data_IF_206546258600
#
_entry.id   IF_206546258600
#
_cell.length_a   1.000
_cell.length_b   1.000
_cell.length_c   1.000
_cell.angle_alpha   90.00
_cell.angle_beta   90.00
_cell.angle_gamma   90.00
#
_symmetry.space_group_name_H-M   'P 1'
#
loop_
_entity.id
_entity.type
_entity.pdbx_description
1 polymer ?
#
# COMPACT_ATOMS: atom_id res chain seq x y z
N UNK A 1 19.99 -5.13 12.12
CA UNK A 1 18.48 -4.44 11.11
C UNK A 1 17.77 -6.44 11.46
N UNK A 2 16.91 -6.43 11.89
CA UNK A 2 16.02 -7.62 12.07
C UNK A 2 15.68 -8.09 10.92
N UNK A 3 15.74 -9.75 9.74
CA UNK A 3 15.88 -10.35 8.78
C UNK A 3 13.89 -9.73 8.55
N UNK A 4 12.95 -9.94 9.37
CA UNK A 4 11.63 -9.49 8.73
C UNK A 4 11.19 -8.00 8.57
N UNK A 5 12.24 -7.26 8.93
CA UNK A 5 12.31 -5.43 9.01
C UNK A 5 13.04 -5.41 8.00
N UNK A 6 14.43 -6.38 7.26
CA UNK A 6 14.79 -6.25 6.01
C UNK A 6 13.78 -6.32 4.65
N UNK A 7 12.86 -7.33 4.82
CA UNK A 7 12.18 -8.04 4.29
C UNK A 7 10.87 -7.08 3.86
N UNK A 8 10.16 -6.26 4.80
CA UNK A 8 9.04 -5.46 4.77
C UNK A 8 10.35 -4.06 4.00
N UNK A 9 10.89 -3.42 4.35
CA UNK A 9 11.68 -2.44 3.01
C UNK A 9 12.21 -2.53 2.43
N UNK A 10 12.37 -4.01 1.71
CA UNK A 10 12.63 -4.04 0.59
C UNK A 10 12.16 -4.50 -0.24
N UNK A 11 10.63 -4.58 0.31
CA UNK A 11 8.56 -4.65 -0.63
C UNK A 11 8.55 -3.49 -0.82
N UNK A 12 8.56 -2.40 0.10
CA UNK A 12 8.32 -1.32 -0.04
C UNK A 12 8.99 -0.52 -1.13
N UNK A 13 10.37 -0.56 -1.13
CA UNK A 13 11.69 -0.36 -2.10
C UNK A 13 11.41 -0.61 -3.25
N UNK A 14 11.00 -1.90 -3.90
CA UNK A 14 10.50 -2.67 -5.01
C UNK A 14 8.84 -1.96 -5.34
N UNK A 15 8.13 -1.73 -4.47
CA UNK A 15 6.78 -1.58 -4.47
C UNK A 15 7.07 0.31 -5.43
N UNK A 16 7.63 1.13 -4.72
CA UNK A 16 7.93 2.09 -5.73
C UNK A 16 8.71 2.91 -6.95
N UNK A 17 9.28 1.32 -6.82
CA UNK A 17 9.99 1.26 -8.73
C UNK A 17 9.19 0.67 -9.28
N UNK A 18 8.08 -0.11 -8.94
CA UNK A 18 7.14 -0.85 -9.34
C UNK A 18 6.00 0.29 -10.22
N UNK A 19 5.73 0.72 -9.10
CA UNK A 19 4.75 1.74 -9.43
C UNK A 19 4.81 3.16 -10.07
N UNK A 20 6.96 3.57 -9.90
CA UNK A 20 7.39 4.63 -10.93
C UNK A 20 7.25 4.32 -12.52
N UNK A 21 7.55 2.59 -12.38
CA UNK A 21 7.81 2.15 -13.92
C UNK A 21 6.61 2.25 -14.30
N UNK A 22 5.21 2.61 -13.96
CA UNK A 22 4.18 2.78 -14.72
C UNK A 22 3.77 3.93 -14.99
N UNK A 23 4.70 4.31 -15.30
CA UNK A 23 4.60 6.12 -15.75
C UNK A 23 5.20 5.76 -17.60
N UNK A 24 5.40 4.55 -17.81
CA UNK A 24 5.75 5.02 -19.48
C UNK A 24 4.51 4.01 -19.87
N UNK A 25 3.42 3.39 -18.90
CA UNK A 25 2.03 3.07 -19.77
C UNK A 25 1.51 3.88 -20.33
N UNK A 26 0.97 4.09 -21.75
CA UNK A 26 -0.58 5.12 -22.48
C UNK A 26 -1.26 5.52 -21.29
N UNK A 27 -2.37 6.38 -21.57
CA UNK A 27 -3.06 6.44 -21.28
C UNK A 27 -3.91 5.93 -21.07
N UNK A 28 -4.21 4.99 -22.50
CA UNK A 28 -5.49 3.43 -22.51
C UNK A 28 -4.73 2.36 -21.85
N UNK A 29 -3.40 2.36 -21.46
CA UNK A 29 -3.11 1.48 -21.11
C UNK A 29 -3.56 1.32 -19.47
N UNK A 30 -3.26 2.84 -18.79
CA UNK A 30 -3.23 2.81 -17.16
C UNK A 30 -4.89 2.92 -16.95
N UNK A 31 -5.99 3.25 -17.88
CA UNK A 31 -7.40 3.37 -17.50
C UNK A 31 -7.65 2.06 -18.24
N UNK A 32 -6.84 1.03 -18.46
CA UNK A 32 -7.23 -0.57 -18.56
C UNK A 32 -7.56 -1.34 -17.14
N UNK A 33 -8.96 -1.47 -17.26
CA UNK A 33 -9.20 -2.74 -16.07
C UNK A 33 -8.67 -4.02 -16.23
N UNK A 34 -8.62 -4.38 -15.10
CA UNK A 34 -7.61 -6.07 -14.92
C UNK A 34 -8.46 -7.04 -15.26
N UNK A 35 -9.81 -6.90 -15.10
CA UNK A 35 -10.91 -7.93 -15.53
C UNK A 35 -11.85 -6.99 -16.01
N UNK A 36 -12.91 -8.02 -16.53
CA UNK A 36 -14.46 -7.45 -16.48
C UNK A 36 -15.28 -7.01 -15.64
N UNK A 37 -15.67 -5.98 -15.37
CA UNK A 37 -16.29 -5.36 -14.16
C UNK A 37 -15.15 -5.14 -13.01
N UNK A 38 -13.59 -4.93 -13.09
CA UNK A 38 -12.91 -4.86 -12.14
C UNK A 38 -12.19 -3.38 -11.95
N UNK A 39 -11.50 -2.98 -11.16
CA UNK A 39 -10.83 -1.96 -11.44
C UNK A 39 -10.18 -1.97 -12.30
N UNK A 40 -9.47 -0.42 -12.84
CA UNK A 40 -8.42 -0.14 -13.35
C UNK A 40 -7.54 0.29 -12.71
N UNK A 41 -5.87 0.31 -13.39
CA UNK A 41 -4.67 0.35 -13.06
C UNK A 41 -4.53 1.60 -12.04
N UNK A 42 -5.25 2.61 -12.52
CA UNK A 42 -5.04 4.13 -11.98
C UNK A 42 -6.03 3.91 -10.52
N UNK A 43 -7.30 3.34 -10.84
CA UNK A 43 -7.76 2.94 -9.52
C UNK A 43 -7.34 1.81 -8.51
N UNK A 44 -6.80 1.23 -9.15
CA UNK A 44 -5.58 0.25 -7.93
C UNK A 44 -4.65 1.08 -7.31
N UNK A 45 -3.96 1.68 -8.28
CA UNK A 45 -2.49 2.43 -7.57
C UNK A 45 -2.87 3.39 -6.75
N UNK A 46 -4.18 4.44 -7.04
CA UNK A 46 -4.73 5.26 -6.29
C UNK A 46 -5.50 4.88 -4.65
N UNK A 47 -5.85 3.76 -4.70
CA UNK A 47 -6.32 3.01 -3.51
C UNK A 47 -5.33 2.99 -2.57
N UNK A 48 -4.22 2.91 -2.76
CA UNK A 48 -2.79 2.30 -2.03
C UNK A 48 -2.62 3.49 -0.39
N UNK A 49 -2.86 4.96 -1.40
CA UNK A 49 -2.64 5.91 -0.76
C UNK A 49 -3.01 6.00 0.85
N UNK A 50 -4.42 6.18 1.15
CA UNK A 50 -4.99 6.14 2.14
C UNK A 50 -4.65 5.50 3.01
N UNK A 51 -4.45 4.09 2.51
CA UNK A 51 -3.69 2.86 3.85
C UNK A 51 -2.72 3.29 4.44
N UNK A 52 -1.99 3.59 2.94
CA UNK A 52 -0.46 3.89 3.94
C UNK A 52 -0.42 5.23 5.21
N UNK A 53 -1.50 6.45 4.63
CA UNK A 53 -1.56 7.04 5.46
C UNK A 53 -2.04 7.37 7.05
N UNK A 54 -3.25 5.98 6.52
CA UNK A 54 -4.16 5.37 7.87
C UNK A 54 -3.11 4.75 8.82
N UNK A 55 -2.20 3.95 8.07
CA UNK A 55 -1.51 2.79 9.18
C UNK A 55 -0.49 3.77 9.45
N UNK A 56 0.39 4.73 8.95
CA UNK A 56 1.38 5.43 9.70
C UNK A 56 0.44 6.70 10.71
N UNK A 57 -0.52 7.47 10.53
CA UNK A 57 -0.91 8.53 11.22
C UNK A 57 -1.66 7.66 12.55
N UNK A 58 -2.72 6.72 12.14
CA UNK A 58 -3.92 5.87 13.24
C UNK A 58 -3.11 4.71 13.70
N UNK A 59 -2.12 3.96 13.51
CA UNK A 59 -1.81 2.45 13.81
C UNK A 59 -0.19 2.98 14.76
N UNK A 60 0.98 2.85 13.47
CA UNK A 60 2.14 2.83 13.83
C UNK A 60 2.34 3.67 15.42
N UNK A 61 1.40 4.81 15.59
CA UNK A 61 1.78 5.59 16.81
C UNK A 61 0.95 5.00 18.31
N UNK A 62 0.25 4.18 17.60
CA UNK A 62 -1.26 3.61 18.78
C UNK A 62 -0.66 2.00 19.07
N UNK A 63 -0.11 1.10 18.08
CA UNK A 63 -0.19 0.00 18.43
C UNK A 63 0.56 -0.45 19.44
N UNK A 64 1.56 0.16 19.89
CA UNK A 64 2.51 -0.20 21.14
C UNK A 64 2.22 1.12 22.08
N UNK A 65 1.31 1.66 22.08
CA UNK A 65 0.63 2.54 22.90
C UNK A 65 0.08 2.46 23.96
N UNK A 66 -0.19 3.32 25.24
CA UNK A 66 -1.29 3.08 26.44
C UNK A 66 -2.67 3.54 25.76
N UNK A 67 -2.79 4.58 24.71
CA UNK A 67 -3.52 5.03 24.14
C UNK A 67 -4.75 3.63 23.52
N UNK A 68 -6.26 4.19 23.00
CA UNK A 68 -6.99 3.39 22.92
C UNK A 68 -6.66 3.73 21.26
N UNK A 69 -6.49 2.50 20.35
CA UNK A 69 -6.12 1.86 19.28
C UNK A 69 -7.43 2.50 18.31
N UNK A 70 -7.51 3.63 17.64
CA UNK A 70 -8.16 4.23 16.55
C UNK A 70 -8.95 3.30 15.67
N UNK A 71 -9.86 3.55 15.23
CA UNK A 71 -11.07 2.73 14.46
C UNK A 71 -10.55 2.70 13.39
N UNK A 72 -10.46 1.64 12.67
CA UNK A 72 -10.23 1.88 11.40
C UNK A 72 -11.50 2.57 10.37
N UNK A 73 -10.80 3.11 9.14
CA UNK A 73 -12.18 3.63 8.37
C UNK A 73 -13.31 2.91 7.76
N UNK A 74 -13.98 3.02 6.92
CA UNK A 74 -15.03 2.05 6.00
C UNK A 74 -14.25 1.77 4.96
N UNK A 75 -14.05 0.38 4.68
CA UNK A 75 -13.17 0.09 3.52
C UNK A 75 -13.56 0.86 2.44
N UNK A 76 -15.01 0.34 1.85
CA UNK A 76 -15.82 0.80 1.19
C UNK A 76 -15.91 2.06 0.75
N UNK A 77 -15.96 2.70 1.32
CA UNK A 77 -16.50 4.15 1.27
C UNK A 77 -14.81 4.90 0.95
N UNK A 78 -13.72 4.46 1.58
CA UNK A 78 -12.15 4.97 1.58
C UNK A 78 -12.24 4.32 0.07
N UNK A 79 -12.16 3.41 0.15
CA UNK A 79 -11.61 2.49 -1.61
C UNK A 79 -12.73 2.92 -2.71
N UNK A 80 -14.06 3.56 -2.62
CA UNK A 80 -14.61 3.82 -3.61
C UNK A 80 -14.46 5.70 -3.53
N UNK A 81 -13.84 6.64 -3.01
CA UNK A 81 -13.45 7.63 -3.01
C UNK A 81 -12.21 7.78 -4.03
N UNK A 82 -11.13 6.34 -3.48
CA UNK A 82 -10.26 6.97 -4.04
C UNK A 82 -9.78 6.46 -5.77
N UNK A 83 -11.04 5.59 -5.76
CA UNK A 83 -10.90 5.01 -7.14
C UNK A 83 -11.76 6.07 -7.95
N UNK A 84 -12.92 6.87 -7.59
CA UNK A 84 -13.29 7.69 -8.21
C UNK A 84 -12.58 8.72 -8.15
N UNK A 85 -11.67 9.32 -7.20
CA UNK A 85 -10.96 10.21 -7.79
C UNK A 85 -9.67 10.38 -9.16
N UNK A 86 -9.15 8.51 -9.18
CA UNK A 86 -8.08 8.33 -9.86
C UNK A 86 -8.83 7.96 -11.19
N UNK A 87 -9.70 7.86 -11.35
CA UNK A 87 -10.51 7.83 -12.42
C UNK A 87 -10.35 9.20 -13.52
N UNK A 88 -10.11 10.22 -12.54
CA UNK A 88 -10.03 11.61 -13.01
C UNK A 88 -8.65 12.50 -12.69
N UNK A 89 -8.07 11.98 -12.10
CA UNK A 89 -6.85 12.07 -12.00
C UNK A 89 -5.95 11.95 -13.01
N UNK A 90 -4.58 12.83 -13.64
CA UNK A 90 -3.48 12.35 -14.23
C UNK A 90 -2.79 11.38 -13.85
N UNK A 91 -2.33 10.56 -14.73
CA UNK A 91 -1.64 9.27 -14.27
C UNK A 91 -0.21 9.96 -13.23
N UNK A 92 0.55 10.50 -13.59
CA UNK A 92 1.92 11.39 -13.25
C UNK A 92 1.34 11.63 -11.84
N UNK A 93 0.44 12.62 -11.79
CA UNK A 93 -0.27 12.60 -10.10
C UNK A 93 -0.61 11.86 -9.32
N UNK A 94 -1.80 10.25 -9.69
CA UNK A 94 -1.42 9.42 -9.10
C UNK A 94 -0.77 8.86 -8.22
N UNK A 95 0.66 8.57 -9.52
CA UNK A 95 2.17 7.79 -9.06
C UNK A 95 2.93 8.44 -8.16
N UNK A 96 2.83 10.38 -8.33
CA UNK A 96 3.69 10.82 -7.71
C UNK A 96 3.13 10.51 -6.08
N UNK A 97 1.57 10.80 -6.09
CA UNK A 97 1.28 10.69 -4.89
C UNK A 97 1.18 9.61 -3.78
N UNK A 98 1.08 8.71 -4.71
CA UNK A 98 2.04 7.04 -4.36
C UNK A 98 3.08 6.96 -3.79
N UNK A 99 3.91 7.29 -4.44
CA UNK A 99 5.45 7.41 -4.47
C UNK A 99 5.92 8.17 -3.48
N UNK A 100 5.20 9.79 -3.44
CA UNK A 100 5.58 10.39 -2.08
C UNK A 100 5.28 10.10 -0.04
N UNK A 101 4.08 9.61 -0.54
CA UNK A 101 3.08 8.49 0.19
C UNK A 101 4.15 7.23 1.06
N UNK A 102 4.34 6.26 -0.04
CA UNK A 102 5.20 5.49 0.14
C UNK A 102 6.52 5.80 0.49
N UNK A 103 7.33 6.21 0.50
CA UNK A 103 8.16 7.15 0.55
C UNK A 103 8.51 7.39 2.91
N UNK A 104 7.17 8.29 2.62
CA UNK A 104 7.00 8.63 3.71
C UNK A 104 6.70 7.21 5.15
N UNK A 105 5.87 6.16 4.62
CA UNK A 105 5.64 5.36 4.66
C UNK A 105 6.85 4.45 5.44
N UNK A 106 7.80 4.20 4.59
CA UNK A 106 9.00 3.39 4.06
C UNK A 106 9.46 4.33 5.27
N UNK A 107 10.16 6.15 5.51
CA UNK A 107 10.63 6.21 6.51
C UNK A 107 10.37 5.96 8.31
N UNK A 108 8.66 6.13 8.35
CA UNK A 108 8.26 5.19 9.44
C UNK A 108 8.87 4.09 10.07
N UNK A 109 8.35 3.03 8.94
CA UNK A 109 9.06 1.90 9.18
C UNK A 109 10.15 1.48 9.74
N UNK A 110 10.86 2.07 8.88
CA UNK A 110 12.37 2.46 8.96
C UNK A 110 12.94 2.50 10.91
N UNK A 111 12.20 3.59 11.25
CA UNK A 111 12.44 4.45 12.79
C UNK A 111 12.21 3.34 13.65
N UNK A 112 10.99 2.54 13.39
CA UNK A 112 10.21 1.53 14.46
C UNK A 112 11.67 0.72 14.94
N UNK A 113 11.75 0.82 16.42
CA UNK A 113 12.69 -0.39 16.94
C UNK A 113 12.29 -1.77 16.88
N UNK A 114 13.79 -2.73 16.23
CA UNK A 114 14.05 -3.89 15.92
C UNK A 114 13.07 -4.74 17.29
N UNK A 115 13.10 -4.62 18.66
CA UNK A 115 12.31 -5.75 19.11
C UNK A 115 10.62 -5.46 19.15
N UNK A 116 10.40 -4.25 18.86
CA UNK A 116 8.75 -4.43 18.21
C UNK A 116 8.22 -4.88 17.02
N UNK A 117 9.37 -5.67 16.26
CA UNK A 117 8.75 -6.31 15.46
C UNK A 117 8.05 -8.00 15.36
N UNK A 118 8.33 -8.42 16.28
CA UNK A 118 7.95 -9.49 17.15
C UNK A 118 6.93 -9.56 18.23
N UNK A 119 6.94 -8.44 18.74
CA UNK A 119 6.10 -7.99 19.69
C UNK A 119 4.66 -8.06 19.38
N UNK A 120 3.74 -8.89 20.18
CA UNK A 120 2.55 -8.76 19.98
C UNK A 120 1.19 -7.92 20.25
N UNK A 121 0.66 -7.23 19.71
CA UNK A 121 -0.68 -6.48 20.32
C UNK A 121 -1.76 -6.96 19.34
N UNK A 122 -3.19 -6.45 19.64
CA UNK A 122 -4.44 -6.98 19.68
C UNK A 122 -5.00 -5.97 19.33
N UNK A 123 -5.68 -6.37 17.53
CA UNK A 123 -6.63 -5.33 16.96
C UNK A 123 -8.05 -5.76 17.26
N UNK A 124 -8.72 -5.49 18.11
CA UNK A 124 -10.61 -5.95 18.09
C UNK A 124 -10.20 -7.47 18.82
N UNK A 125 -10.36 -8.82 18.17
CA UNK A 125 -10.11 -9.46 18.72
C UNK A 125 -8.80 -10.78 18.30
N UNK A 126 -8.32 -9.98 17.43
CA UNK A 126 -7.27 -10.53 16.61
C UNK A 126 -5.59 -9.78 16.90
N UNK A 127 -5.13 -10.81 17.27
CA UNK A 127 -3.61 -10.95 18.14
C UNK A 127 -2.82 -10.87 17.30
N UNK A 128 -1.90 -10.01 16.63
CA UNK A 128 -0.82 -9.94 15.80
C UNK A 128 0.62 -9.62 15.98
N UNK A 129 1.28 -9.65 15.30
CA UNK A 129 3.27 -9.09 15.38
C UNK A 129 2.59 -8.24 14.51
N UNK A 130 3.81 -6.90 14.71
CA UNK A 130 3.77 -6.19 13.60
C UNK A 130 4.54 -6.47 12.18
N UNK A 131 5.23 -7.66 12.76
CA UNK A 131 5.50 -8.43 10.90
C UNK A 131 4.25 -8.55 10.21
N UNK A 132 3.66 -9.55 10.82
CA UNK A 132 2.25 -10.19 10.78
C UNK A 132 1.44 -9.07 9.77
N UNK A 133 1.35 -7.86 10.18
CA UNK A 133 0.70 -7.08 9.79
C UNK A 133 0.62 -5.83 8.82
N UNK A 134 2.38 -5.69 8.71
CA UNK A 134 2.99 -5.17 7.50
C UNK A 134 3.12 -6.15 6.58
N UNK A 135 3.58 -7.72 6.71
CA UNK A 135 3.74 -8.52 5.59
C UNK A 135 2.16 -8.83 5.24
N UNK A 136 1.18 -8.28 5.45
CA UNK A 136 -0.65 -8.59 5.04
C UNK A 136 -0.59 -7.11 4.54
N UNK A 137 -0.06 -6.21 4.33
CA UNK A 137 -0.04 -5.11 3.70
C UNK A 137 1.03 -5.12 2.39
N UNK A 138 2.23 -6.21 2.80
CA UNK A 138 2.41 -6.35 1.45
C UNK A 138 2.47 -7.48 0.83
N UNK A 139 1.80 -8.32 1.38
CA UNK A 139 1.28 -9.30 0.16
C UNK A 139 -0.15 -8.91 -0.87
N UNK A 140 -0.82 -7.85 0.24
CA UNK A 140 -1.86 -7.17 -0.62
C UNK A 140 -1.38 -6.32 -1.80
N UNK A 141 -0.41 -5.34 -1.75
CA UNK A 141 0.77 -5.26 -3.05
C UNK A 141 0.95 -5.44 -4.04
N UNK A 142 1.21 -7.22 -3.50
CA UNK A 142 2.31 -8.26 -4.58
C UNK A 142 1.09 -8.29 -5.62
N UNK A 143 -0.30 -8.87 -4.51
CA UNK A 143 -1.66 -9.07 -5.46
C UNK A 143 -1.89 -8.65 -6.46
N UNK A 144 -2.16 -7.40 -6.50
CA UNK A 144 -1.83 -6.00 -7.05
C UNK A 144 -1.60 -5.86 -8.27
N UNK A 145 0.29 -5.89 -7.60
CA UNK A 145 1.18 -6.25 -8.96
C UNK A 145 1.51 -6.73 -10.04
N UNK A 146 0.86 -8.04 -9.34
CA UNK A 146 0.69 -9.20 -10.15
C UNK A 146 -0.35 -9.29 -11.25
N UNK A 147 -1.73 -8.76 -10.48
CA UNK A 147 -3.00 -8.25 -11.61
C UNK A 147 -2.84 -7.43 -12.63
N UNK A 148 -1.89 -6.25 -12.06
CA UNK A 148 -1.38 -5.27 -13.38
C UNK A 148 -0.61 -5.66 -14.33
N UNK A 149 0.56 -6.60 -13.65
CA UNK A 149 1.37 -7.33 -14.69
C UNK A 149 0.87 -7.98 -15.39
N UNK A 150 -0.26 -8.75 -15.31
CA UNK A 150 -0.72 -9.98 -15.83
C UNK A 150 -2.24 -9.20 -17.01
N UNK A 151 -1.98 -7.69 -16.45
CA UNK A 151 -3.14 -6.87 -17.74
C UNK A 151 -2.38 -6.43 -18.86
N UNK A 152 -0.94 -5.71 -18.73
CA UNK A 152 -0.29 -5.20 -19.39
C UNK A 152 0.83 -6.19 -19.98
N UNK A 153 0.86 -6.45 -21.27
CA UNK A 153 1.83 -7.12 -21.87
C UNK A 153 2.74 -7.03 -22.21
N UNK A 154 3.40 -5.24 -21.80
CA UNK A 154 4.69 -4.61 -21.84
C UNK A 154 5.42 -4.54 -20.63
N UNK A 155 4.46 -5.21 -19.69
CA UNK A 155 5.13 -5.47 -18.38
C UNK A 155 5.78 -7.05 -18.04
N UNK A 156 5.62 -7.68 -19.05
CA UNK A 156 5.78 -8.81 -18.78
C UNK A 156 7.23 -8.92 -19.21
N UNK A 157 7.83 -9.83 -18.91
CA UNK A 157 9.57 -9.82 -19.51
C UNK A 157 9.47 -11.11 -19.77
#
# INVERSE_FOLDING_TARGET
MKKVKEEIIEHHLKAIGFVSSLSRLSEKEWRTPIAEDKWTIAEIIGHFKPWDEFVMTKRLPYLFSEDKLPKGPDSNEINSRSAALSRQEPQQTTIEKFISTRKNFLKAVKDLPDHLWEQPFSIGQTTLTLYDYLHGLAEHDRHHFEQITETIPSLKE
#
